data_IF_042076280435
#
_entry.id   IF_042076280435
#
_cell.length_a   1.000
_cell.length_b   1.000
_cell.length_c   1.000
_cell.angle_alpha   90.00
_cell.angle_beta   90.00
_cell.angle_gamma   90.00
#
_symmetry.space_group_name_H-M   'P 1'
#
loop_
_entity.id
_entity.type
_entity.pdbx_description
1 polymer ?
#
# COMPACT_ATOMS: atom_id res chain seq x y z
N UNK A 1 7.62 13.79 -1.56
CA UNK A 1 7.15 12.98 -1.98
C UNK A 1 6.03 13.69 -3.41
N UNK A 2 6.37 12.49 -4.14
CA UNK A 2 5.45 12.99 -5.27
C UNK A 2 4.46 12.63 -5.54
N UNK A 3 3.44 13.52 -6.43
CA UNK A 3 1.69 13.58 -6.09
C UNK A 3 1.67 13.40 -7.65
N UNK A 4 0.79 12.85 -8.23
CA UNK A 4 0.40 12.89 -9.72
C UNK A 4 -0.85 11.88 -9.93
N UNK A 5 -1.85 12.31 -11.13
CA UNK A 5 -2.54 12.18 -11.86
C UNK A 5 -2.11 10.78 -12.92
N UNK A 6 -2.73 9.77 -12.84
CA UNK A 6 -2.65 8.38 -13.89
C UNK A 6 -3.42 8.01 -14.82
N UNK A 7 -3.68 7.36 -15.62
CA UNK A 7 -4.48 7.56 -16.57
C UNK A 7 -4.12 5.75 -16.88
N UNK A 8 -4.82 4.96 -16.60
CA UNK A 8 -4.75 3.63 -16.70
C UNK A 8 -4.98 3.17 -17.58
N UNK A 9 -3.83 2.03 -18.10
CA UNK A 9 -3.74 1.27 -19.40
C UNK A 9 -4.21 0.11 -19.35
N UNK A 10 -4.23 -0.15 -20.86
CA UNK A 10 -5.44 -1.65 -20.95
C UNK A 10 -4.52 -3.09 -20.25
N UNK A 11 -5.49 -3.49 -19.60
CA UNK A 11 -4.91 -4.56 -18.97
C UNK A 11 -3.94 -3.89 -17.60
N UNK A 12 -3.68 -2.95 -16.93
CA UNK A 12 -3.60 -2.53 -15.85
C UNK A 12 -4.13 -2.83 -15.01
N UNK A 13 -3.83 -3.33 -13.03
CA UNK A 13 -4.86 -3.30 -11.98
C UNK A 13 -4.10 -2.60 -10.78
N UNK A 14 -4.93 -2.38 -9.80
CA UNK A 14 -4.24 -1.86 -8.55
C UNK A 14 -2.81 -2.87 -8.35
N UNK A 15 -3.04 -3.92 -8.33
CA UNK A 15 -1.94 -4.55 -8.21
C UNK A 15 -0.61 -3.88 -9.03
N UNK A 16 -0.87 -4.24 -9.94
CA UNK A 16 0.20 -4.19 -11.33
C UNK A 16 0.91 -2.66 -11.23
N UNK A 17 -0.21 -1.32 -10.72
CA UNK A 17 0.02 0.40 -10.92
C UNK A 17 0.71 -0.11 -9.38
N UNK A 18 0.64 -0.33 -8.20
CA UNK A 18 1.38 -0.59 -6.90
C UNK A 18 2.54 -0.75 -6.95
N UNK A 19 3.00 -1.72 -7.58
CA UNK A 19 4.24 -2.61 -8.02
C UNK A 19 5.10 -1.81 -8.95
N UNK A 20 4.21 -0.91 -10.29
CA UNK A 20 4.61 0.23 -11.08
C UNK A 20 4.96 1.54 -10.17
N UNK A 21 4.80 1.92 -9.47
CA UNK A 21 5.07 2.82 -8.49
C UNK A 21 5.70 2.98 -7.18
N UNK A 22 5.89 1.54 -6.76
CA UNK A 22 6.41 1.05 -5.91
C UNK A 22 5.42 1.52 -4.59
N UNK A 23 4.11 1.48 -4.44
CA UNK A 23 3.41 1.81 -3.26
C UNK A 23 2.40 0.99 -2.84
N UNK A 24 1.94 0.37 -1.43
CA UNK A 24 1.04 -0.58 -1.61
C UNK A 24 -0.33 -0.39 -2.45
N UNK A 25 -1.01 -1.46 -2.41
CA UNK A 25 -2.18 -1.38 -2.62
C UNK A 25 -2.95 -0.60 -2.53
N UNK A 26 -3.04 -0.28 -1.18
CA UNK A 26 -4.00 0.21 -0.11
C UNK A 26 -4.05 1.97 -0.47
N UNK A 27 -3.05 2.25 -0.65
CA UNK A 27 -2.60 3.36 -0.79
C UNK A 27 -3.27 4.11 -1.89
N UNK A 28 -3.31 3.55 -2.94
CA UNK A 28 -4.00 3.62 -4.38
C UNK A 28 -5.82 3.43 -3.67
N UNK A 29 -5.68 2.03 -3.47
CA UNK A 29 -7.73 2.59 -2.93
C UNK A 29 -7.92 3.42 -2.37
N UNK A 30 -7.47 3.70 -0.96
CA UNK A 30 -7.58 4.89 -0.45
C UNK A 30 -7.50 6.12 -0.67
N UNK A 31 -6.62 6.64 -1.44
CA UNK A 31 -6.81 8.07 -2.62
C UNK A 31 -7.09 8.39 -3.18
N UNK A 32 -7.97 6.89 -3.82
CA UNK A 32 -8.96 7.49 -4.88
C UNK A 32 -10.04 6.66 -4.47
N UNK A 33 -10.45 6.24 -3.04
CA UNK A 33 -11.86 5.75 -3.02
C UNK A 33 -12.52 4.38 -3.67
N UNK A 34 -11.73 3.88 -4.11
CA UNK A 34 -11.72 2.63 -4.94
C UNK A 34 -12.99 1.59 -4.31
N UNK A 35 -13.56 1.31 -4.71
CA UNK A 35 -14.38 -0.04 -4.68
C UNK A 35 -14.93 -1.07 -5.26
N UNK A 36 -14.00 -1.32 -6.25
CA UNK A 36 -13.69 -2.26 -7.46
C UNK A 36 -12.59 -2.35 -8.17
N UNK A 37 -12.59 -3.01 -9.03
CA UNK A 37 -11.35 -2.68 -10.24
C UNK A 37 -11.62 -1.43 -10.90
N UNK A 38 -10.21 -1.12 -11.18
CA UNK A 38 -10.06 0.34 -12.12
C UNK A 38 -10.51 -0.10 -13.91
N UNK A 39 -10.81 0.71 -14.73
CA UNK A 39 -10.61 0.32 -15.80
C UNK A 39 -9.67 1.38 -17.16
N UNK A 40 -9.38 0.40 -18.28
CA UNK A 40 -8.64 1.14 -18.65
C UNK A 40 -9.09 2.92 -18.70
N UNK A 41 -8.50 3.64 -18.99
CA UNK A 41 -8.61 5.20 -18.98
C UNK A 41 -9.54 6.15 -17.75
N UNK A 42 -9.61 5.24 -16.56
CA UNK A 42 -9.92 5.74 -15.49
C UNK A 42 -8.42 6.61 -15.30
N UNK A 43 -8.60 7.69 -14.42
CA UNK A 43 -7.94 8.58 -14.03
C UNK A 43 -7.59 8.65 -12.23
N UNK A 44 -6.62 7.84 -11.68
CA UNK A 44 -6.14 7.38 -10.29
C UNK A 44 -5.19 8.58 -10.09
N UNK A 45 -5.26 9.40 -9.18
CA UNK A 45 -4.45 10.01 -7.94
C UNK A 45 -3.46 8.65 -7.47
N UNK A 46 -2.13 9.56 -7.82
CA UNK A 46 -0.89 8.01 -6.78
C UNK A 46 -0.26 9.17 -6.31
N UNK A 47 -0.20 9.13 -4.84
CA UNK A 47 0.70 9.32 -3.82
C UNK A 47 1.89 8.81 -3.23
N UNK A 48 2.84 9.27 -3.73
CA UNK A 48 4.33 8.23 -2.55
C UNK A 48 3.90 8.47 -1.45
N UNK A 49 3.44 8.04 -0.11
CA UNK A 49 4.01 7.92 0.77
C UNK A 49 4.76 7.43 1.79
N UNK A 50 5.64 8.70 2.40
CA UNK A 50 6.34 9.06 3.56
C UNK A 50 6.60 7.28 4.65
N UNK A 51 7.16 7.14 4.77
CA UNK A 51 7.60 5.88 5.49
C UNK A 51 8.53 5.07 4.60
N UNK A 52 8.74 3.83 4.79
CA UNK A 52 9.14 2.62 4.61
C UNK A 52 8.29 1.70 3.64
N UNK A 53 8.75 1.56 2.78
CA UNK A 53 7.76 -0.03 2.04
C UNK A 53 8.57 -0.91 2.83
N UNK A 54 7.61 -1.81 3.34
CA UNK A 54 8.43 -3.59 3.87
C UNK A 54 7.18 -4.35 3.36
N UNK A 55 8.09 -5.86 2.83
CA UNK A 55 7.46 -7.13 2.38
C UNK A 55 7.15 -7.63 3.64
N UNK A 56 5.88 -7.50 3.70
CA UNK A 56 5.87 -9.14 4.87
C UNK A 56 6.87 -10.29 4.16
N UNK A 57 7.01 -11.22 5.95
CA UNK A 57 8.29 -11.78 5.49
C UNK A 57 7.37 -13.38 6.03
N UNK A 58 7.79 -14.41 6.13
CA UNK A 58 6.76 -15.49 6.73
C UNK A 58 7.22 -15.33 8.03
N UNK A 59 6.37 -15.68 8.75
CA UNK A 59 5.87 -15.83 9.86
C UNK A 59 5.89 -14.12 10.97
N UNK A 60 5.79 -13.18 10.20
CA UNK A 60 5.81 -11.84 10.25
C UNK A 60 4.64 -11.49 10.94
N UNK A 61 4.13 -10.61 12.01
CA UNK A 61 2.74 -10.64 12.77
C UNK A 61 2.77 -8.80 12.97
N UNK A 62 1.50 -8.36 12.98
CA UNK A 62 1.94 -6.83 13.46
C UNK A 62 3.05 -6.40 14.58
N UNK A 63 2.88 -7.31 15.58
CA UNK A 63 3.51 -7.40 16.98
C UNK A 63 5.28 -7.50 16.31
N UNK A 64 5.28 -8.26 15.99
CA UNK A 64 6.57 -8.44 15.08
C UNK A 64 7.54 -7.65 14.30
N UNK A 65 6.95 -6.89 13.28
CA UNK A 65 7.06 -5.93 12.60
C UNK A 65 7.14 -4.99 12.50
N UNK A 66 6.02 -4.69 14.12
CA UNK A 66 6.18 -3.50 15.10
C UNK A 66 7.27 -2.98 15.66
N UNK A 67 8.22 -4.13 16.73
CA UNK A 67 9.11 -4.65 17.29
C UNK A 67 10.71 -4.04 16.27
N UNK A 68 10.58 -5.15 14.98
CA UNK A 68 11.27 -4.55 14.31
C UNK A 68 11.95 -3.04 13.80
N UNK A 69 11.02 -2.14 13.65
CA UNK A 69 10.82 -0.85 13.00
C UNK A 69 10.61 -0.39 14.10
N UNK A 70 10.35 -0.11 15.81
CA UNK A 70 10.21 0.64 16.88
C UNK A 70 8.94 1.59 16.55
N UNK A 71 8.05 0.76 15.96
CA UNK A 71 6.64 1.67 15.58
C UNK A 71 5.74 0.83 16.70
N UNK A 72 4.47 1.62 16.64
CA UNK A 72 3.27 1.06 17.48
C UNK A 72 2.11 0.45 16.40
N UNK A 73 2.33 -1.05 16.80
CA UNK A 73 1.62 -2.15 15.99
C UNK A 73 0.14 -1.70 15.72
N UNK A 74 -0.69 -0.89 16.31
CA UNK A 74 -2.07 -0.35 16.44
C UNK A 74 -1.90 0.99 14.71
N UNK A 75 -1.07 1.74 15.06
CA UNK A 75 -0.59 3.00 14.02
C UNK A 75 -0.08 1.86 12.47
N UNK A 76 0.82 0.71 12.56
CA UNK A 76 0.83 0.53 11.01
C UNK A 76 -0.65 -0.33 10.69
N UNK A 77 -1.45 -0.89 11.73
CA UNK A 77 -2.70 -1.52 11.24
C UNK A 77 -3.43 -0.38 10.42
N UNK A 78 -3.45 0.65 11.18
CA UNK A 78 -4.58 1.75 11.26
C UNK A 78 -3.68 2.35 9.53
N UNK A 79 -2.48 2.84 9.60
CA UNK A 79 -1.82 2.88 8.43
C UNK A 79 -2.24 2.31 7.12
N UNK A 80 -1.65 1.32 7.04
CA UNK A 80 -2.57 -0.08 5.94
C UNK A 80 -3.75 -0.68 5.67
N UNK A 81 -4.74 -0.24 6.85
CA UNK A 81 -6.23 -0.90 6.90
C UNK A 81 -5.90 -2.09 6.69
N UNK A 82 -5.20 -2.89 7.63
CA UNK A 82 -5.16 -4.57 7.91
C UNK A 82 -4.99 -4.62 9.73
N UNK A 83 -5.49 -5.61 9.62
CA UNK A 83 -5.93 -6.37 10.90
C UNK A 83 -5.02 -6.87 11.22
N UNK A 84 -3.89 -7.97 10.22
CA UNK A 84 -3.16 -8.93 10.33
C UNK A 84 -2.26 -9.05 8.98
N UNK A 85 -0.78 -9.38 9.46
CA UNK A 85 -0.62 -9.71 8.57
C UNK A 85 -0.08 -10.94 7.72
N UNK A 86 0.28 -10.84 5.98
CA UNK A 86 0.55 -12.21 5.59
C UNK A 86 1.62 -11.99 4.63
N UNK A 87 2.36 -12.89 4.31
CA UNK A 87 3.62 -13.16 3.60
C UNK A 87 3.59 -12.62 2.14
N UNK A 88 4.51 -11.98 1.84
CA UNK A 88 4.13 -11.25 0.70
C UNK A 88 3.63 -9.82 0.57
N UNK A 89 2.81 -9.18 1.35
CA UNK A 89 1.87 -8.19 1.38
C UNK A 89 2.93 -7.15 2.06
N UNK A 90 2.67 -6.25 0.64
CA UNK A 90 3.35 -4.64 1.23
C UNK A 90 2.60 -3.74 1.64
N UNK A 91 3.24 -3.15 2.98
CA UNK A 91 2.98 -2.53 3.79
C UNK A 91 3.97 -1.10 3.87
N UNK A 92 2.93 0.04 4.73
CA UNK A 92 3.63 1.21 4.86
C UNK A 92 4.04 1.23 6.08
N UNK A 93 5.32 1.74 6.89
CA UNK A 93 6.20 1.29 8.06
C UNK A 93 6.32 2.79 8.34
N UNK A 94 5.16 3.33 9.38
CA UNK A 94 5.65 4.83 9.61
C UNK A 94 7.01 5.35 9.68
N UNK A 95 6.89 6.25 9.71
CA UNK A 95 8.18 6.85 9.91
C UNK A 95 8.60 7.02 11.68
#
# INVERSE_FOLDING_TARGET
MKKFFYRVGKGETVISLAAKFNVPPIAIINANDLRGEVSEGDVLFIEETGGKIYTVQPFDTLDTVAEKFNAPPEEIARLNGVDYLFYGLKIIIPD
#
